data_IF_809185090638
#
_entry.id   IF_809185090638
#
_cell.length_a   1.000
_cell.length_b   1.000
_cell.length_c   1.000
_cell.angle_alpha   90.00
_cell.angle_beta   90.00
_cell.angle_gamma   90.00
#
_symmetry.space_group_name_H-M   'P 1'
#
loop_
_entity.id
_entity.type
_entity.pdbx_description
1 polymer ?
#
# COMPACT_ATOMS: atom_id res chain seq x y z
N UNK A 1 -18.59 -9.05 -60.64
CA UNK A 1 -17.13 -8.82 -59.28
C UNK A 1 -17.56 -7.85 -58.21
N UNK A 2 -17.98 -8.69 -57.21
CA UNK A 2 -18.32 -7.98 -56.30
C UNK A 2 -18.88 -8.93 -54.90
N UNK A 3 -17.93 -9.75 -54.52
CA UNK A 3 -17.85 -10.67 -53.18
C UNK A 3 -16.70 -11.03 -52.82
N UNK A 4 -15.79 -9.56 -52.44
CA UNK A 4 -14.56 -10.41 -51.86
C UNK A 4 -13.88 -9.16 -50.74
N UNK A 5 -14.64 -8.36 -50.54
CA UNK A 5 -14.01 -7.02 -49.58
C UNK A 5 -15.00 -6.69 -48.14
N UNK A 6 -15.92 -7.84 -47.71
CA UNK A 6 -16.11 -7.29 -46.67
C UNK A 6 -16.02 -8.73 -45.74
N UNK A 7 -14.89 -9.36 -45.76
CA UNK A 7 -14.38 -10.37 -44.51
C UNK A 7 -13.25 -10.08 -43.89
N UNK A 8 -12.10 -9.00 -44.20
CA UNK A 8 -11.16 -8.48 -43.69
C UNK A 8 -11.08 -7.77 -42.78
N UNK A 9 -12.14 -7.00 -42.31
CA UNK A 9 -12.73 -6.10 -41.52
C UNK A 9 -13.27 -6.59 -40.36
N UNK A 10 -12.77 -7.84 -39.95
CA UNK A 10 -13.53 -8.46 -38.60
C UNK A 10 -12.44 -8.75 -37.65
N UNK A 11 -11.49 -8.84 -37.85
CA UNK A 11 -10.30 -9.85 -37.12
C UNK A 11 -9.29 -8.79 -36.47
N UNK A 12 -9.45 -7.34 -36.13
CA UNK A 12 -8.65 -6.04 -35.28
C UNK A 12 -9.37 -5.60 -34.26
N UNK A 13 -10.26 -6.18 -33.77
CA UNK A 13 -10.98 -5.67 -32.35
C UNK A 13 -11.33 -6.83 -31.46
N UNK A 14 -10.28 -7.92 -31.17
CA UNK A 14 -10.46 -8.72 -30.48
C UNK A 14 -8.94 -8.68 -29.72
N UNK A 15 -8.59 -7.59 -29.07
CA UNK A 15 -7.52 -7.80 -27.72
C UNK A 15 -7.52 -6.52 -27.19
N UNK A 16 -9.15 -6.46 -27.03
CA UNK A 16 -9.14 -4.97 -25.96
C UNK A 16 -9.99 -5.04 -24.58
N UNK A 17 -9.73 -6.56 -24.22
CA UNK A 17 -10.00 -6.95 -22.71
C UNK A 17 -8.48 -6.48 -22.05
N UNK A 18 -8.66 -5.98 -20.46
CA UNK A 18 -7.47 -5.91 -20.13
C UNK A 18 -7.17 -6.82 -19.83
N UNK A 19 -5.59 -7.31 -19.82
CA UNK A 19 -5.29 -8.25 -19.60
C UNK A 19 -5.01 -8.72 -18.28
N UNK A 20 -5.05 -9.42 -17.51
CA UNK A 20 -4.96 -9.59 -16.11
C UNK A 20 -5.25 -11.43 -15.34
N UNK A 21 -5.04 -10.98 -14.46
CA UNK A 21 -5.10 -12.67 -13.41
C UNK A 21 -6.07 -12.52 -12.51
N UNK A 22 -7.39 -13.28 -12.17
CA UNK A 22 -8.28 -13.53 -11.03
C UNK A 22 -7.26 -14.50 -10.25
N UNK A 23 -7.33 -13.92 -8.80
CA UNK A 23 -6.60 -14.55 -7.16
C UNK A 23 -6.99 -13.91 -6.09
N UNK A 24 -6.45 -14.95 -5.05
CA UNK A 24 -7.12 -14.72 -3.82
C UNK A 24 -5.91 -13.62 -3.43
N UNK A 25 -6.02 -12.48 -2.52
CA UNK A 25 -5.42 -11.69 -1.56
C UNK A 25 -5.66 -11.58 -0.21
N UNK A 26 -4.59 -11.27 0.71
CA UNK A 26 -5.41 -10.95 2.36
C UNK A 26 -4.69 -9.36 1.60
N UNK A 27 -6.02 -8.88 2.45
CA UNK A 27 -6.42 -7.10 2.24
C UNK A 27 -6.61 -7.06 3.59
N UNK A 28 -6.54 -5.38 4.39
CA UNK A 28 -7.37 -4.82 5.12
C UNK A 28 -8.13 -4.13 4.39
N UNK A 29 -8.01 -3.50 3.31
CA UNK A 29 -8.41 -2.65 2.65
C UNK A 29 -9.44 -2.34 1.24
N UNK A 30 -10.39 -1.89 1.15
CA UNK A 30 -11.32 -1.80 0.07
C UNK A 30 -10.67 -1.88 -1.28
N UNK A 31 -10.80 -2.48 -2.38
CA UNK A 31 -10.36 -2.32 -3.64
C UNK A 31 -11.41 -2.02 -4.51
N UNK A 32 -11.17 -1.16 -5.69
CA UNK A 32 -9.85 -0.53 -5.67
C UNK A 32 -9.58 0.80 -4.90
N UNK A 33 -8.22 0.86 -4.75
CA UNK A 33 -7.91 2.06 -3.52
C UNK A 33 -7.74 3.54 -4.49
N UNK A 34 -8.32 4.64 -4.00
CA UNK A 34 -7.93 5.40 -5.27
C UNK A 34 -6.99 6.31 -4.51
N UNK A 35 -6.04 7.26 -4.95
CA UNK A 35 -4.81 7.56 -4.24
C UNK A 35 -4.89 8.99 -5.05
N UNK A 36 -4.29 9.91 -4.17
CA UNK A 36 -4.75 11.50 -3.94
C UNK A 36 -6.24 11.86 -4.64
N UNK A 37 -7.15 11.49 -3.80
CA UNK A 37 -8.38 11.92 -4.06
C UNK A 37 -9.11 13.21 -3.75
N UNK A 38 -7.99 13.87 -3.27
CA UNK A 38 -8.19 15.29 -2.80
C UNK A 38 -7.45 16.46 -4.25
N UNK A 39 -7.10 15.75 -5.03
CA UNK A 39 -6.57 16.04 -6.31
C UNK A 39 -7.80 15.79 -7.69
N UNK A 40 -8.88 15.32 -7.63
CA UNK A 40 -9.75 15.72 -8.67
C UNK A 40 -10.71 16.53 -7.97
N UNK A 41 -11.22 17.53 -9.05
CA UNK A 41 -12.53 18.58 -8.71
C UNK A 41 -13.51 17.92 -9.02
N UNK A 42 -13.95 18.16 -7.61
CA UNK A 42 -15.46 18.15 -7.51
C UNK A 42 -16.54 16.01 -7.20
N UNK A 43 -15.53 15.41 -6.70
CA UNK A 43 -15.97 14.43 -5.90
C UNK A 43 -15.30 14.80 -4.39
N UNK A 44 -16.11 13.62 -3.90
CA UNK A 44 -15.81 13.48 -2.13
C UNK A 44 -14.29 13.48 -1.95
N UNK A 45 -13.90 14.16 -1.81
CA UNK A 45 -12.46 14.23 -1.29
C UNK A 45 -11.99 13.88 0.22
N UNK A 46 -13.22 13.17 1.28
CA UNK A 46 -12.66 12.57 2.68
C UNK A 46 -11.51 11.26 2.30
N UNK A 47 -10.92 11.86 2.71
CA UNK A 47 -9.36 10.83 3.07
C UNK A 47 -9.68 10.19 4.28
N UNK A 48 -9.57 8.86 3.62
CA UNK A 48 -10.14 7.62 5.06
C UNK A 48 -9.32 7.79 6.30
N UNK A 49 -7.72 7.84 5.70
CA UNK A 49 -6.45 8.05 6.53
C UNK A 49 -6.45 8.87 7.50
N UNK A 50 -7.22 10.81 6.62
CA UNK A 50 -7.50 11.75 7.73
C UNK A 50 -8.59 11.63 8.75
N UNK A 51 -9.52 11.09 8.46
CA UNK A 51 -10.89 10.93 8.89
C UNK A 51 -10.78 9.85 10.14
N UNK A 52 -10.33 8.68 9.51
CA UNK A 52 -10.13 7.42 10.59
C UNK A 52 -8.59 7.47 10.81
N UNK A 53 -8.44 7.78 12.54
CA UNK A 53 -6.39 8.21 12.29
C UNK A 53 -6.01 6.73 12.92
N UNK A 54 -7.24 5.80 12.88
CA UNK A 54 -6.43 3.87 13.45
C UNK A 54 -6.28 3.33 11.61
N UNK A 55 -6.89 4.04 11.23
CA UNK A 55 -7.52 3.09 9.58
C UNK A 55 -5.77 2.75 8.79
N UNK A 56 -4.91 3.31 8.70
CA UNK A 56 -3.79 2.90 8.67
C UNK A 56 -3.18 1.66 9.71
N UNK A 57 -3.52 1.94 11.13
CA UNK A 57 -3.21 0.77 11.64
C UNK A 57 -3.43 -0.98 11.59
N UNK A 58 -4.80 -0.40 11.92
CA UNK A 58 -5.66 -2.15 11.59
C UNK A 58 -6.56 -1.79 10.24
N UNK A 59 -6.77 -1.00 9.47
CA UNK A 59 -7.80 -0.92 8.20
C UNK A 59 -8.67 -1.63 8.74
N UNK A 60 -9.84 -2.03 7.35
CA UNK A 60 -11.30 -2.80 7.99
C UNK A 60 -11.42 -3.62 8.49
N UNK A 61 -10.16 -4.45 8.77
CA UNK A 61 -10.47 -5.99 9.19
C UNK A 61 -9.49 -6.81 7.93
N UNK A 62 -8.97 -7.40 8.27
CA UNK A 62 -8.32 -9.00 7.06
C UNK A 62 -9.20 -9.77 6.50
N UNK A 63 -9.42 -9.45 4.99
CA UNK A 63 -10.20 -10.28 4.27
C UNK A 63 -9.44 -10.70 3.15
N UNK A 64 -9.97 -12.03 3.09
CA UNK A 64 -9.34 -12.67 1.44
C UNK A 64 -9.90 -12.79 0.56
N UNK A 65 -10.01 -11.69 -0.31
CA UNK A 65 -11.17 -11.59 -1.81
C UNK A 65 -10.57 -12.03 -2.86
N UNK A 66 -11.59 -12.67 -3.74
CA UNK A 66 -11.21 -12.83 -4.81
C UNK A 66 -10.97 -11.69 -5.73
N UNK A 67 -10.03 -11.39 -6.65
CA UNK A 67 -9.33 -10.22 -6.87
C UNK A 67 -9.50 -10.38 -8.37
N UNK A 68 -9.88 -9.09 -9.22
CA UNK A 68 -8.90 -9.16 -10.35
C UNK A 68 -7.63 -8.35 -10.60
N UNK A 69 -6.70 -8.95 -11.09
CA UNK A 69 -5.41 -7.78 -11.08
C UNK A 69 -5.07 -7.51 -12.33
N UNK A 70 -4.99 -6.41 -12.70
CA UNK A 70 -4.76 -5.61 -14.35
C UNK A 70 -3.40 -5.72 -14.99
N UNK A 71 -2.94 -6.17 -13.75
CA UNK A 71 -1.16 -5.97 -14.40
C UNK A 71 -0.44 -4.65 -14.88
N UNK A 72 -1.06 -3.85 -15.29
CA UNK A 72 -0.73 -2.69 -15.47
C UNK A 72 -0.36 -1.46 -14.67
N UNK A 73 -0.77 -1.97 -13.42
CA UNK A 73 -0.28 -1.40 -12.22
C UNK A 73 -1.92 -0.45 -11.61
N UNK A 74 -2.87 -0.97 -12.25
CA UNK A 74 -4.00 0.14 -12.04
C UNK A 74 -4.96 -0.85 -10.47
N UNK A 75 -4.16 -1.14 -9.70
CA UNK A 75 -4.61 -2.11 -8.63
C UNK A 75 -5.60 -3.57 -8.72
N UNK A 76 -6.30 -3.90 -7.81
CA UNK A 76 -6.55 -4.61 -7.68
C UNK A 76 -8.41 -4.48 -7.97
N UNK A 77 -9.39 -5.33 -8.51
CA UNK A 77 -10.93 -4.70 -7.92
C UNK A 77 -11.49 -6.54 -7.79
N UNK A 78 -11.90 -5.92 -6.08
CA UNK A 78 -12.64 -7.21 -5.55
C UNK A 78 -13.71 -7.53 -6.58
N UNK A 79 -13.85 -8.71 -7.01
CA UNK A 79 -15.27 -9.77 -7.81
C UNK A 79 -15.98 -10.42 -6.58
N UNK A 80 -15.39 -11.42 -5.78
CA UNK A 80 -16.27 -11.69 -4.60
C UNK A 80 -15.67 -11.91 -3.20
N UNK A 81 -15.95 -12.18 -2.00
CA UNK A 81 -15.83 -12.05 -0.81
C UNK A 81 -14.78 -10.95 -0.08
N UNK A 82 -15.27 -9.87 -0.89
CA UNK A 82 -14.22 -8.34 -0.30
C UNK A 82 -15.20 -7.40 0.55
N UNK A 83 -14.62 -6.25 1.06
CA UNK A 83 -14.97 -5.50 2.17
C UNK A 83 -16.21 -4.78 1.53
N UNK A 84 -16.46 -4.48 -0.08
CA UNK A 84 -17.75 -3.88 -0.38
C UNK A 84 -18.59 -5.00 -0.62
N UNK A 85 -18.40 -5.76 -0.39
CA UNK A 85 -19.76 -6.76 -0.98
C UNK A 85 -20.01 -7.25 0.41
N UNK A 86 -19.41 -7.50 1.65
CA UNK A 86 -19.88 -8.15 2.49
C UNK A 86 -19.93 -6.93 3.89
N UNK A 87 -19.30 -5.86 3.41
CA UNK A 87 -19.84 -5.35 4.79
C UNK A 87 -19.50 -3.51 4.06
N UNK A 88 -19.96 -3.33 3.32
CA UNK A 88 -20.80 -2.38 1.87
C UNK A 88 -20.30 -1.24 2.63
N UNK A 89 -18.86 -1.14 2.39
CA UNK A 89 -17.75 -0.43 2.54
C UNK A 89 -17.21 -0.35 1.55
N UNK A 90 -17.13 1.24 0.76
CA UNK A 90 -16.19 1.80 -0.34
C UNK A 90 -14.81 1.41 -0.55
N UNK A 91 -14.69 2.28 -1.84
CA UNK A 91 -13.13 2.27 -1.96
C UNK A 91 -12.13 2.88 -1.12
N UNK A 92 -11.24 2.32 -0.64
CA UNK A 92 -10.62 3.64 0.07
C UNK A 92 -9.97 4.24 -0.55
N UNK A 93 -9.82 5.36 0.35
CA UNK A 93 -9.27 6.88 -0.31
C UNK A 93 -8.31 7.21 0.59
N UNK A 94 -7.13 7.61 -0.48
CA UNK A 94 -6.59 8.30 0.53
C UNK A 94 -5.81 9.99 -0.87
N UNK A 95 -5.54 10.96 0.18
CA UNK A 95 -4.99 11.92 -0.19
C UNK A 95 -3.58 12.21 -0.65
N UNK A 96 -3.72 12.73 -1.46
CA UNK A 96 -1.68 13.62 -2.03
C UNK A 96 -1.00 13.05 -0.76
N UNK A 97 -1.51 13.98 0.51
CA UNK A 97 -0.44 13.92 1.75
C UNK A 97 -0.31 12.35 2.73
N UNK A 98 -1.31 12.02 2.46
CA UNK A 98 -0.90 10.20 2.86
C UNK A 98 -0.52 9.63 1.92
N UNK A 99 -0.59 10.16 0.59
CA UNK A 99 0.44 8.85 -0.71
C UNK A 99 1.54 9.15 -0.68
N UNK A 100 1.87 10.18 -0.64
CA UNK A 100 3.19 10.88 -0.62
C UNK A 100 3.79 10.54 0.33
N UNK A 101 3.92 10.69 1.79
CA UNK A 101 4.48 9.94 2.66
C UNK A 101 4.87 8.79 2.62
N UNK A 102 3.76 8.04 2.00
CA UNK A 102 4.29 6.71 1.96
C UNK A 102 5.33 6.21 0.40
N UNK A 103 4.91 7.27 0.03
CA UNK A 103 5.75 6.87 -1.53
C UNK A 103 7.13 7.52 -0.77
N UNK A 104 7.34 8.76 -0.17
CA UNK A 104 9.09 8.60 0.61
C UNK A 104 9.46 7.96 1.04
N UNK A 105 8.97 6.74 2.07
CA UNK A 105 9.39 5.92 2.36
C UNK A 105 9.76 4.47 1.30
N UNK A 106 8.45 4.15 0.54
CA UNK A 106 9.03 3.10 -0.46
C UNK A 106 9.76 3.17 -1.12
N UNK A 107 10.70 4.40 -1.79
CA UNK A 107 11.44 5.47 -2.86
C UNK A 107 12.84 5.20 -1.71
N UNK A 108 12.76 5.28 -0.38
CA UNK A 108 13.67 5.25 0.30
C UNK A 108 14.75 4.17 0.81
N UNK A 109 15.62 3.05 -0.68
CA UNK A 109 16.11 1.76 -0.94
C UNK A 109 16.51 1.60 0.31
N UNK A 110 17.38 2.10 0.65
CA UNK A 110 18.17 2.12 1.99
C UNK A 110 17.85 3.29 3.36
N UNK A 111 17.10 2.61 4.17
CA UNK A 111 16.87 3.78 5.27
C UNK A 111 18.20 3.64 6.32
N UNK A 112 18.84 4.65 6.66
CA UNK A 112 19.58 4.42 7.65
C UNK A 112 19.24 5.32 9.14
N UNK A 113 19.04 3.87 9.80
CA UNK A 113 18.54 4.73 11.22
C UNK A 113 19.33 5.22 12.24
N UNK A 114 18.35 6.20 13.07
CA UNK A 114 19.17 7.08 14.10
C UNK A 114 17.73 6.87 15.11
N UNK A 115 18.34 7.33 16.34
CA UNK A 115 17.21 7.45 17.50
C UNK A 115 16.23 8.80 17.44
N UNK A 116 15.06 8.60 17.26
CA UNK A 116 14.80 10.38 17.44
C UNK A 116 14.90 10.68 19.03
N UNK A 117 14.79 11.83 18.84
CA UNK A 117 14.60 12.91 20.56
C UNK A 117 13.89 12.32 21.22
N UNK A 118 13.86 12.24 22.68
CA UNK A 118 12.63 12.45 23.47
C UNK A 118 12.05 12.95 23.43
N UNK A 119 10.20 11.97 23.20
CA UNK A 119 9.23 12.76 22.98
C UNK A 119 8.67 12.60 25.02
N UNK A 120 8.33 14.26 25.30
CA UNK A 120 7.57 14.24 26.67
C UNK A 120 6.00 14.09 26.74
N UNK A 121 5.52 13.84 25.66
CA UNK A 121 3.94 13.76 25.23
C UNK A 121 3.64 12.24 24.94
N UNK A 122 1.89 11.84 25.02
CA UNK A 122 1.09 11.08 24.66
C UNK A 122 1.13 10.98 22.94
N UNK A 123 1.67 12.26 22.11
CA UNK A 123 1.88 12.33 21.03
C UNK A 123 3.21 11.98 20.37
N UNK A 124 3.78 10.92 21.15
CA UNK A 124 5.01 10.16 20.65
C UNK A 124 4.64 9.34 19.09
N UNK A 125 5.16 9.33 18.18
CA UNK A 125 5.28 8.79 17.20
C UNK A 125 4.69 7.31 17.27
N UNK A 126 4.28 6.48 16.38
CA UNK A 126 3.77 5.08 16.18
C UNK A 126 4.85 4.63 15.71
N UNK A 127 5.28 2.86 15.49
CA UNK A 127 5.91 2.67 14.63
C UNK A 127 5.02 2.24 13.41
N UNK A 128 5.92 2.71 12.26
CA UNK A 128 5.31 1.97 10.63
C UNK A 128 5.52 0.86 10.74
N UNK A 129 5.41 -0.66 11.23
CA UNK A 129 5.30 -1.38 10.77
C UNK A 129 4.30 -2.25 11.74
N UNK A 130 4.29 -2.46 13.11
CA UNK A 130 3.78 -3.07 13.75
C UNK A 130 2.94 -2.32 14.52
N UNK A 131 1.45 -2.85 14.54
CA UNK A 131 0.47 -2.21 15.63
C UNK A 131 0.87 -2.20 17.05
N UNK A 132 2.24 -2.74 17.53
CA UNK A 132 2.36 -2.65 19.05
C UNK A 132 2.32 -1.07 19.51
N UNK A 133 1.81 -1.41 20.88
CA UNK A 133 2.21 0.34 21.70
C UNK A 133 3.27 0.58 21.92
N UNK A 134 4.00 -0.29 21.24
CA UNK A 134 5.26 0.41 21.40
C UNK A 134 5.64 2.35 20.72
N UNK A 135 5.83 3.15 21.29
CA UNK A 135 6.14 4.30 21.00
C UNK A 135 7.27 3.76 19.83
N UNK A 136 7.66 4.67 18.52
CA UNK A 136 9.00 5.05 17.73
C UNK A 136 10.04 5.73 18.65
N UNK A 137 10.86 5.18 18.12
CA UNK A 137 12.32 5.31 19.01
C UNK A 137 13.20 5.94 18.06
N UNK A 138 13.18 5.22 16.80
CA UNK A 138 14.30 5.66 15.47
C UNK A 138 13.07 6.07 14.48
N UNK A 139 14.04 6.83 13.88
CA UNK A 139 13.67 7.50 12.35
C UNK A 139 14.75 7.13 11.37
N UNK A 140 14.24 6.99 10.00
CA UNK A 140 15.28 6.96 9.08
C UNK A 140 15.70 8.97 8.60
N UNK A 141 16.98 8.81 8.98
CA UNK A 141 17.75 9.67 9.02
C UNK A 141 17.53 10.64 7.38
N UNK A 142 18.21 11.73 7.39
CA UNK A 142 18.16 12.80 6.48
C UNK A 142 19.02 11.77 5.51
N UNK A 143 18.56 12.25 3.94
CA UNK A 143 19.86 11.62 3.09
C UNK A 143 20.81 12.85 3.26
N UNK A 144 21.78 13.07 2.20
CA UNK A 144 22.44 14.38 2.05
C UNK A 144 22.01 15.54 1.11
N UNK A 145 20.54 15.43 1.00
CA UNK A 145 19.70 16.18 0.41
C UNK A 145 18.59 17.13 1.81
N UNK A 146 19.00 16.77 2.73
CA UNK A 146 18.18 17.24 3.71
C UNK A 146 17.30 16.34 4.50
N UNK A 147 16.51 15.81 3.53
CA UNK A 147 14.93 14.89 3.94
C UNK A 147 15.42 14.02 3.98
N UNK A 148 14.51 13.40 5.54
CA UNK A 148 13.93 12.04 6.00
C UNK A 148 12.69 11.38 5.02
N UNK A 149 12.59 10.71 4.95
CA UNK A 149 11.62 9.56 4.09
C UNK A 149 10.78 9.70 4.89
N UNK A 150 10.23 10.05 6.50
CA UNK A 150 9.35 10.44 7.53
C UNK A 150 8.87 8.29 8.08
N UNK A 151 10.03 7.52 7.49
CA UNK A 151 10.08 6.00 8.29
C UNK A 151 10.47 6.04 9.88
N UNK A 152 9.50 5.88 10.49
CA UNK A 152 9.45 5.56 12.12
C UNK A 152 9.46 4.57 12.80
N UNK A 153 10.34 3.75 13.90
CA UNK A 153 10.31 2.64 14.06
C UNK A 153 10.42 2.59 15.36
N UNK A 154 9.76 1.54 16.49
CA UNK A 154 9.75 0.96 17.36
C UNK A 154 11.37 0.09 17.58
N UNK A 155 11.70 0.37 18.80
CA UNK A 155 13.43 -0.57 18.74
C UNK A 155 13.31 -1.86 17.98
N UNK A 156 12.06 -3.10 18.97
CA UNK A 156 12.53 -4.26 17.59
C UNK A 156 12.06 -4.31 16.37
N UNK A 157 11.33 -3.47 15.74
CA UNK A 157 11.57 -2.99 14.19
C UNK A 157 12.49 -2.76 13.70
N UNK A 158 13.14 -1.64 14.55
CA UNK A 158 14.55 -1.09 14.11
C UNK A 158 15.97 -1.79 13.78
N UNK A 159 15.77 -2.68 14.94
CA UNK A 159 16.71 -3.58 14.73
C UNK A 159 16.63 -4.52 14.12
N UNK A 160 15.51 -5.51 13.47
CA UNK A 160 15.28 -5.91 12.66
C UNK A 160 15.81 -5.80 11.36
N UNK A 161 15.04 -4.56 11.24
CA UNK A 161 15.03 -3.91 9.29
C UNK A 161 16.96 -3.54 9.56
N UNK A 162 17.58 -3.44 10.36
CA UNK A 162 18.77 -3.17 10.53
C UNK A 162 20.00 -4.09 10.56
N UNK A 163 19.23 -5.07 10.91
CA UNK A 163 20.78 -5.87 11.42
C UNK A 163 20.54 -7.35 10.22
N UNK A 164 19.10 -7.66 10.41
CA UNK A 164 18.59 -8.76 9.37
C UNK A 164 18.51 -8.00 8.07
N UNK A 165 17.89 -6.89 7.58
CA UNK A 165 17.80 -6.36 5.94
C UNK A 165 18.49 -5.84 5.56
N UNK A 166 19.52 -4.85 6.39
CA UNK A 166 20.51 -4.15 6.39
C UNK A 166 19.98 -2.47 5.62
N UNK A 167 18.48 -2.42 6.06
CA UNK A 167 17.82 -1.10 5.66
C UNK A 167 17.26 -1.52 4.53
N UNK A 168 17.04 -2.43 4.04
CA UNK A 168 16.10 -2.59 3.18
C UNK A 168 14.17 -2.80 3.41
N UNK A 169 13.71 -1.99 3.82
CA UNK A 169 12.36 -2.22 4.43
C UNK A 169 11.68 -2.96 3.20
N UNK A 170 11.83 -3.12 1.86
CA UNK A 170 10.87 -4.27 1.07
C UNK A 170 11.13 -5.47 1.04
N UNK A 171 12.44 -5.68 1.10
CA UNK A 171 12.35 -7.23 1.56
C UNK A 171 12.28 -7.54 3.01
N UNK A 172 12.52 -7.09 4.31
CA UNK A 172 11.66 -7.28 5.59
C UNK A 172 10.63 -7.16 5.26
N UNK A 173 9.23 -6.39 4.84
CA UNK A 173 8.49 -6.87 4.36
C UNK A 173 7.83 -8.03 3.57
N UNK A 174 8.54 -7.66 2.60
CA UNK A 174 8.13 -9.66 1.78
C UNK A 174 8.15 -10.51 2.46
N UNK A 175 9.20 -10.67 3.31
CA UNK A 175 9.77 -11.72 4.45
C UNK A 175 8.60 -12.03 5.21
N UNK A 176 8.17 -10.62 5.78
CA UNK A 176 6.69 -11.10 6.98
C UNK A 176 5.35 -11.75 6.46
N UNK A 177 5.18 -12.80 6.67
CA UNK A 177 3.93 -13.68 5.70
C UNK A 177 2.50 -12.35 6.21
N UNK A 178 2.46 -12.37 4.52
CA UNK A 178 0.76 -11.92 4.79
C UNK A 178 -0.23 -12.80 5.44
N UNK A 179 0.20 -14.22 6.03
CA UNK A 179 -1.19 -14.59 6.63
C UNK A 179 -1.47 -14.26 7.74
N UNK A 180 -2.44 -13.96 8.33
CA UNK A 180 -3.20 -13.93 9.85
C UNK A 180 -2.86 -15.06 10.66
N UNK A 181 -2.94 -15.90 10.27
CA UNK A 181 -2.27 -17.35 10.80
C UNK A 181 -0.68 -17.50 10.86
N UNK A 182 0.24 -17.12 10.14
CA UNK A 182 1.51 -17.07 10.54
C UNK A 182 1.59 -16.61 11.94
N UNK A 183 2.14 -17.08 12.94
CA UNK A 183 2.92 -17.05 14.16
C UNK A 183 3.96 -15.76 14.34
N UNK A 184 4.68 -15.97 13.13
CA UNK A 184 5.83 -14.83 12.77
C UNK A 184 5.49 -13.48 12.12
N UNK A 185 3.61 -13.45 12.14
CA UNK A 185 3.42 -12.04 11.60
C UNK A 185 3.16 -11.03 13.19
N UNK A 186 3.86 -10.58 13.25
CA UNK A 186 4.29 -9.62 14.17
C UNK A 186 3.31 -8.63 13.74
N UNK A 187 2.13 -8.63 14.08
CA UNK A 187 0.65 -8.10 14.45
C UNK A 187 1.26 -6.69 13.50
N UNK A 188 1.09 -6.56 12.35
CA UNK A 188 1.55 -5.65 11.23
C UNK A 188 0.54 -4.68 11.24
N UNK A 189 0.80 -3.35 10.77
CA UNK A 189 -0.26 -2.20 10.90
C UNK A 189 -0.45 -2.85 9.08
N UNK A 190 -1.74 -2.78 8.98
CA UNK A 190 -2.64 -2.74 7.94
C UNK A 190 -2.20 -2.09 6.41
N UNK A 191 -1.51 -0.85 7.03
CA UNK A 191 -1.15 0.10 5.69
C UNK A 191 0.88 -0.82 5.27
N UNK A 192 1.10 -1.80 5.97
CA UNK A 192 2.19 -2.32 5.30
C UNK A 192 1.74 -2.92 3.88
N UNK A 193 1.06 -3.39 3.80
CA UNK A 193 0.19 -3.46 2.60
C UNK A 193 0.71 -2.31 0.68
N UNK A 194 0.85 -1.29 1.86
CA UNK A 194 1.38 -0.31 0.88
C UNK A 194 2.67 -0.15 0.84
N UNK A 195 3.72 -0.40 2.04
CA UNK A 195 5.07 0.12 2.03
C UNK A 195 5.80 -1.25 1.39
N UNK A 196 5.13 -2.39 0.64
CA UNK A 196 6.07 -3.58 0.29
C UNK A 196 6.22 -2.87 -1.01
N UNK A 197 7.53 -4.27 -1.52
CA UNK A 197 7.83 -3.49 -3.12
C UNK A 197 6.93 -3.58 -4.41
N UNK A 198 6.19 -4.27 -3.80
CA UNK A 198 5.25 -5.12 -5.04
C UNK A 198 3.65 -4.43 -4.47
N UNK A 199 3.47 -3.66 -3.20
CA UNK A 199 2.56 -3.06 -2.58
C UNK A 199 1.80 -2.11 -3.71
N UNK A 200 0.30 -1.60 -2.52
CA UNK A 200 -0.21 -0.77 -3.34
C UNK A 200 0.18 0.48 -3.78
N UNK A 201 1.61 1.07 -3.28
CA UNK A 201 1.93 2.29 -3.57
C UNK A 201 2.80 2.26 -4.89
N UNK A 202 3.42 1.05 -5.04
CA UNK A 202 5.05 0.55 -5.95
C UNK A 202 4.05 -0.08 -6.94
N UNK A 203 2.62 -0.29 -7.12
CA UNK A 203 1.84 -0.92 -7.81
C UNK A 203 1.43 1.04 -8.55
N UNK A 204 1.06 1.83 -7.73
CA UNK A 204 0.84 2.98 -8.19
C UNK A 204 1.03 3.82 -9.44
N UNK A 205 2.40 3.69 -8.80
CA UNK A 205 3.79 3.91 -9.38
C UNK A 205 3.45 3.91 -11.20
N UNK A 206 3.99 2.69 -10.78
CA UNK A 206 3.94 2.18 -12.22
C UNK A 206 3.31 2.10 -13.04
N UNK A 207 1.97 2.55 -12.44
CA UNK A 207 0.66 3.19 -13.43
C UNK A 207 0.66 4.42 -13.98
N UNK A 208 1.44 5.24 -12.90
CA UNK A 208 1.73 6.77 -13.46
C UNK A 208 2.90 6.58 -14.67
N UNK A 209 3.57 5.84 -14.72
CA UNK A 209 4.39 5.75 -15.77
C UNK A 209 3.99 5.07 -16.90
N UNK A 210 2.89 4.32 -17.17
CA UNK A 210 2.06 4.27 -18.49
C UNK A 210 1.27 5.20 -19.14
#
# INVERSE_FOLDING_TARGET
MESKTLQDNVTELVDSRPKGTVHKIYTSFSHPITFNCDLESGQDSSCDYCTEIDLPAIGFGIMHPEVFDRHDGSGFIEMKGGHTQVHEIGKTKICYACTSGRLAIVTCYQHRLGKLPPQDTDQAPVCNICVSQAKATFGCMPTDRGESCGLKLCRPCAVTLNNDYRGVLGEMLGSLADRPEDPANRALRADHEFLKEDGHIARYLKYLDT
#
